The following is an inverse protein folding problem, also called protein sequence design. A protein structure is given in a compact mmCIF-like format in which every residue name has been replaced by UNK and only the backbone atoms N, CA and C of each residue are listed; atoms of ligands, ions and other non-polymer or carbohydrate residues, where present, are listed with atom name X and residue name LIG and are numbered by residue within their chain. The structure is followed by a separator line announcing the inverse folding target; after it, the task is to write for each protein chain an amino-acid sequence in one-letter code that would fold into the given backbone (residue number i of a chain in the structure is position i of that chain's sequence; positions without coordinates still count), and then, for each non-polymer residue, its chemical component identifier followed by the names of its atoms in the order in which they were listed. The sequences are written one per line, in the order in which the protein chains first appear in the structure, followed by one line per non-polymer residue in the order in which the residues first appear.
data_IF_652710499167
#
_entry.id   IF_652710499167
#
_cell.length_a   1.000
_cell.length_b   1.000
_cell.length_c   1.000
_cell.angle_alpha   90.00
_cell.angle_beta   90.00
_cell.angle_gamma   90.00
#
_symmetry.space_group_name_H-M   'P 1'
#
loop_
_entity.id
_entity.type
_entity.pdbx_description
1 polymer ?
#
# COMPACT_ATOMS: atom_id res chain seq x y z
N UNK A 1 7.66 13.95 13.72
CA UNK A 1 6.76 13.18 14.09
C UNK A 1 6.78 12.02 13.45
N UNK A 2 6.92 10.55 13.83
CA UNK A 2 7.01 9.31 12.71
C UNK A 2 5.20 9.09 12.02
N UNK A 3 4.48 9.30 12.88
CA UNK A 3 3.49 9.02 12.60
C UNK A 3 2.53 10.73 11.71
N UNK A 4 3.51 11.64 11.34
CA UNK A 4 3.27 12.62 10.40
C UNK A 4 2.61 12.29 9.42
N UNK A 5 1.62 12.62 8.76
CA UNK A 5 0.76 12.48 7.00
C UNK A 5 1.97 12.04 5.80
N UNK A 6 2.83 12.37 5.83
CA UNK A 6 4.08 11.57 5.17
C UNK A 6 5.47 11.54 5.56
N UNK A 7 5.53 10.13 5.67
CA UNK A 7 7.28 9.38 5.95
C UNK A 7 7.76 9.30 4.38
N UNK A 8 9.00 10.61 4.61
CA UNK A 8 10.05 10.68 4.03
C UNK A 8 11.29 8.95 4.08
N UNK A 9 10.84 8.43 3.26
CA UNK A 9 12.19 7.21 3.53
C UNK A 9 13.18 7.67 2.83
N UNK A 10 12.99 8.57 1.32
CA UNK A 10 14.28 8.86 1.04
C UNK A 10 13.92 10.57 0.26
N UNK A 11 14.73 11.17 0.29
CA UNK A 11 14.08 12.38 -0.02
C UNK A 11 15.32 13.24 -1.36
N UNK A 12 16.02 12.80 -1.43
CA UNK A 12 16.78 12.99 -2.35
C UNK A 12 16.70 12.69 -3.53
N UNK A 13 16.87 13.26 -4.34
CA UNK A 13 17.00 12.49 -6.23
C UNK A 13 16.19 13.78 -7.02
N UNK A 14 16.38 13.64 -8.20
CA UNK A 14 16.04 14.25 -9.78
C UNK A 14 14.76 13.05 -9.95
N UNK A 15 14.69 11.96 -10.46
CA UNK A 15 14.14 11.12 -10.80
C UNK A 15 12.55 11.21 -9.86
N UNK A 16 11.07 10.85 -10.97
CA UNK A 16 10.04 10.93 -10.34
C UNK A 16 9.88 10.17 -9.12
N UNK A 17 9.49 10.46 -8.02
CA UNK A 17 9.31 9.94 -6.59
C UNK A 17 8.38 8.85 -6.82
N UNK A 18 8.62 7.88 -6.24
CA UNK A 18 7.33 6.23 -5.42
C UNK A 18 7.09 6.80 -4.72
N UNK A 19 5.48 6.82 -4.29
CA UNK A 19 4.44 7.13 -3.17
C UNK A 19 3.69 6.00 -3.02
N UNK A 20 4.09 5.31 -1.32
CA UNK A 20 3.65 4.02 -1.02
C UNK A 20 2.81 4.26 -0.04
N UNK A 21 1.02 3.63 -0.38
CA UNK A 21 0.25 4.11 0.44
C UNK A 21 0.34 3.13 1.38
N UNK A 22 -0.36 3.23 2.84
CA UNK A 22 -0.55 2.79 4.16
C UNK A 22 -1.63 1.63 3.71
N UNK A 23 -1.31 0.85 4.12
CA UNK A 23 -1.72 -0.87 5.07
C UNK A 23 -3.21 -0.35 5.93
N UNK A 24 -3.49 -1.43 6.35
CA UNK A 24 -5.15 -0.67 7.05
C UNK A 24 -4.38 -0.21 8.43
N UNK A 25 -3.71 -0.58 9.24
CA UNK A 25 -2.96 -0.06 9.99
C UNK A 25 -3.01 1.53 10.11
N UNK A 26 -2.28 1.92 8.84
CA UNK A 26 -1.96 3.31 8.55
C UNK A 26 -0.61 3.21 8.75
N UNK A 27 0.57 2.91 8.77
CA UNK A 27 1.31 3.25 8.81
C UNK A 27 2.52 2.78 7.26
N UNK A 28 3.33 4.04 7.21
CA UNK A 28 4.05 4.00 6.10
C UNK A 28 5.83 3.13 6.00
N UNK A 29 5.84 2.90 7.37
CA UNK A 29 7.29 2.57 7.16
C UNK A 29 7.71 1.08 6.80
N UNK A 30 6.68 0.31 6.62
CA UNK A 30 6.57 -1.15 6.07
C UNK A 30 7.12 -1.06 4.59
N UNK A 31 7.31 -0.36 3.81
CA UNK A 31 7.97 -0.38 2.51
C UNK A 31 9.66 0.14 2.75
N UNK A 32 9.93 0.16 3.40
CA UNK A 32 11.53 1.33 4.01
C UNK A 32 12.38 0.18 3.36
N UNK A 33 12.26 -1.49 3.45
CA UNK A 33 12.96 -2.42 2.89
C UNK A 33 12.97 -2.32 1.18
N UNK A 34 12.23 -1.34 0.78
CA UNK A 34 12.23 -1.33 -1.08
C UNK A 34 13.29 0.09 -0.96
N UNK A 35 13.87 0.79 0.07
CA UNK A 35 15.12 1.41 -0.81
C UNK A 35 16.34 0.84 -1.25
N UNK A 36 16.70 -0.88 -0.44
CA UNK A 36 17.41 -1.55 -1.01
C UNK A 36 17.72 -1.49 -2.82
N UNK A 37 16.83 -1.46 -3.31
CA UNK A 37 15.98 -2.19 -4.65
C UNK A 37 15.83 -0.55 -5.57
N UNK A 38 15.38 0.78 -5.16
CA UNK A 38 15.09 1.85 -5.83
C UNK A 38 16.32 2.72 -6.14
N UNK A 39 16.85 3.28 -6.85
CA UNK A 39 17.89 3.52 -7.70
C UNK A 39 18.16 4.74 -6.05
N UNK A 40 19.62 5.45 -5.96
CA UNK A 40 19.82 6.24 -5.27
C UNK A 40 19.40 7.70 -4.95
N UNK A 41 18.54 7.84 -6.91
CA UNK A 41 18.24 9.42 -6.96
C UNK A 41 16.85 9.45 -7.43
N UNK A 42 16.08 8.45 -6.67
CA UNK A 42 14.50 8.45 -6.55
C UNK A 42 13.79 8.49 -5.32
N UNK A 43 13.06 9.72 -5.07
CA UNK A 43 12.36 9.78 -4.02
C UNK A 43 11.55 8.91 -3.65
N UNK A 44 11.93 8.27 -2.41
CA UNK A 44 10.42 7.60 -2.01
C UNK A 44 10.04 8.28 -0.73
N UNK A 45 8.75 7.94 -0.87
CA UNK A 45 7.36 8.59 0.40
C UNK A 45 6.50 7.56 0.40
N UNK A 46 6.32 7.62 2.30
CA UNK A 46 5.29 6.38 2.39
C UNK A 46 4.59 7.51 2.98
N UNK A 47 3.05 7.01 2.64
CA UNK A 47 1.98 8.18 3.01
C UNK A 47 1.47 7.40 4.36
N UNK A 48 0.95 8.09 5.33
CA UNK A 48 0.54 7.42 6.94
C UNK A 48 -1.33 7.84 7.25
N UNK A 49 -1.57 7.03 7.60
CA UNK A 49 -3.36 7.68 8.21
C UNK A 49 -3.02 8.89 9.18
N UNK A 50 -3.92 10.18 8.62
CA UNK A 50 -3.91 10.68 9.80
C UNK A 50 -4.65 10.45 11.25
N UNK A 51 -5.31 9.75 11.51
CA UNK A 51 -6.14 9.23 12.60
C UNK A 51 -4.88 8.63 13.60
N UNK A 52 -3.55 8.48 13.34
CA UNK A 52 -2.45 8.18 13.54
C UNK A 52 -1.67 9.35 14.79
N UNK A 53 -2.49 10.43 14.00
CA UNK A 53 -2.19 11.82 14.88
C UNK A 53 -3.51 12.65 15.27
N UNK A 54 -4.60 11.64 15.36
CA UNK A 54 -5.99 12.55 16.06
C UNK A 54 -6.58 13.30 14.85
N UNK A 55 -6.37 12.80 13.83
CA UNK A 55 -7.34 13.00 12.90
C UNK A 55 -8.58 12.62 12.81
N UNK A 56 -9.85 13.41 12.35
CA UNK A 56 -11.24 12.64 12.86
C UNK A 56 -11.23 11.38 11.42
N UNK A 57 -11.78 10.30 11.62
CA UNK A 57 -12.16 9.21 10.50
C UNK A 57 -12.65 9.47 9.53
N UNK A 58 -12.70 9.59 8.52
CA UNK A 58 -12.64 9.42 6.93
C UNK A 58 -13.62 8.17 6.73
N UNK A 59 -14.96 9.52 6.34
CA UNK A 59 -16.47 8.65 6.20
C UNK A 59 -16.14 7.73 5.02
N UNK A 60 -15.29 7.64 4.15
CA UNK A 60 -14.70 6.29 2.72
C UNK A 60 -13.80 7.34 2.36
N UNK A 61 -13.02 5.79 1.41
CA UNK A 61 -11.65 5.93 1.02
C UNK A 61 -11.58 6.97 -0.11
N UNK A 62 -12.48 7.80 -0.83
CA UNK A 62 -12.48 8.96 -1.50
C UNK A 62 -11.86 9.76 -0.70
N UNK A 63 -12.61 10.25 0.50
CA UNK A 63 -11.97 11.37 1.16
C UNK A 63 -10.45 10.90 2.01
N UNK A 64 -10.63 9.92 2.05
CA UNK A 64 -8.92 9.37 1.94
C UNK A 64 -7.80 9.62 0.77
N UNK A 65 -8.36 9.52 -0.58
CA UNK A 65 -7.76 9.42 -1.62
C UNK A 65 -7.24 10.86 -1.62
N UNK A 66 -8.42 12.01 -1.64
CA UNK A 66 -8.56 13.30 -2.17
C UNK A 66 -7.15 14.12 -0.94
N UNK A 67 -7.29 13.48 0.18
CA UNK A 67 -6.52 14.15 1.28
C UNK A 67 -4.83 13.79 1.09
N UNK A 68 -4.91 11.89 0.58
CA UNK A 68 -3.36 11.76 -0.31
C UNK A 68 -3.36 12.27 -1.12
N UNK A 69 -4.07 12.75 -2.57
CA UNK A 69 -3.49 13.13 -3.90
C UNK A 69 -3.23 14.81 -3.64
N UNK A 70 -3.35 15.77 -2.46
CA UNK A 70 -3.46 17.01 -1.84
C UNK A 70 -1.89 16.60 -1.49
N UNK A 71 -1.24 15.89 -0.44
CA UNK A 71 -0.25 15.93 0.40
C UNK A 71 0.83 15.06 -1.05
N UNK A 72 0.58 14.45 -2.01
CA UNK A 72 1.25 13.96 -3.49
C UNK A 72 1.68 15.21 -4.54
N UNK A 73 0.73 15.60 -4.31
CA UNK A 73 0.84 17.22 -5.25
C UNK A 73 1.71 17.96 -4.45
N UNK A 74 1.41 18.58 -3.71
CA UNK A 74 2.62 19.25 -2.57
C UNK A 74 4.40 18.94 -2.67
N UNK A 75 4.28 17.57 -2.69
CA UNK A 75 5.65 17.19 -3.44
C UNK A 75 5.76 17.47 -4.84
N UNK A 76 5.00 16.48 -5.25
CA UNK A 76 5.19 16.70 -6.90
C UNK A 76 3.85 16.85 -7.67
N UNK A 77 3.57 18.50 -8.07
CA UNK A 77 2.73 18.72 -8.45
C UNK A 77 1.93 17.79 -9.66
N UNK A 78 2.61 17.63 -10.93
CA UNK A 78 2.32 16.97 -11.65
C UNK A 78 2.88 15.61 -12.16
N UNK A 79 2.31 14.99 -13.11
CA UNK A 79 3.05 13.34 -13.29
C UNK A 79 4.09 13.56 -14.15
N UNK A 80 4.93 12.25 -14.70
CA UNK A 80 3.81 10.99 -14.01
C UNK A 80 4.09 10.52 -12.40
N UNK A 81 3.01 10.06 -12.25
CA UNK A 81 3.61 9.12 -11.10
C UNK A 81 3.69 7.72 -10.88
N UNK A 82 3.69 7.52 -9.88
CA UNK A 82 4.18 5.78 -9.47
C UNK A 82 3.78 5.78 -8.08
N UNK A 83 2.56 4.65 -7.89
CA UNK A 83 2.03 4.41 -7.03
C UNK A 83 1.80 3.16 -6.29
N UNK A 84 2.61 2.72 -5.01
CA UNK A 84 2.43 1.35 -4.96
C UNK A 84 1.87 0.81 -3.50
N UNK A 85 0.56 -0.03 -3.38
CA UNK A 85 -0.04 0.00 -1.80
C UNK A 85 0.11 -1.75 -2.00
N UNK A 86 0.08 -2.19 -0.43
CA UNK A 86 -0.25 -3.29 0.15
C UNK A 86 -1.61 -2.86 0.97
N UNK A 87 -2.10 -4.66 0.62
CA UNK A 87 -3.78 -4.55 1.60
C UNK A 87 -4.55 -3.24 1.40
N UNK A 88 -5.04 -2.40 2.40
CA UNK A 88 -5.97 -1.68 2.12
C UNK A 88 -5.18 -0.45 1.53
N UNK A 89 -4.23 -0.29 1.51
CA UNK A 89 -3.06 0.36 0.46
C UNK A 89 -2.97 0.61 -1.15
N UNK A 90 -3.76 -0.58 -1.76
CA UNK A 90 -3.80 -1.11 -2.76
C UNK A 90 -5.08 -0.57 -3.52
N UNK A 91 -6.18 -0.50 -2.85
CA UNK A 91 -7.24 -0.35 -2.89
C UNK A 91 -7.22 1.66 -3.12
N UNK A 92 -6.55 2.36 -1.54
CA UNK A 92 -6.26 3.97 -1.68
C UNK A 92 -5.41 4.18 -2.97
N UNK A 93 -4.53 3.24 -3.21
CA UNK A 93 -3.28 3.78 -4.20
C UNK A 93 -4.11 3.67 -6.02
N UNK A 94 -5.44 2.67 -5.84
CA UNK A 94 -6.55 2.72 -7.24
C UNK A 94 -7.41 3.86 -7.05
N UNK A 95 -7.66 4.27 -5.97
CA UNK A 95 -8.84 5.29 -5.92
C UNK A 95 -8.14 6.77 -6.02
N UNK A 96 -6.27 6.97 -5.72
CA UNK A 96 -5.41 8.15 -6.32
C UNK A 96 -5.61 8.13 -7.48
N UNK A 97 -5.02 7.74 -8.39
CA UNK A 97 -4.79 6.78 -9.56
C UNK A 97 -6.17 7.46 -10.56
N UNK A 98 -7.36 6.90 -10.08
CA UNK A 98 -8.07 7.37 -11.06
C UNK A 98 -8.65 8.93 -10.79
N UNK A 99 -8.48 9.44 -9.48
CA UNK A 99 -8.84 10.46 -9.19
C UNK A 99 -7.83 11.46 -10.01
N UNK A 100 -6.24 11.07 -9.86
CA UNK A 100 -5.42 11.65 -10.61
C UNK A 100 -5.64 12.07 -11.92
N UNK A 101 -6.01 10.91 -12.92
CA UNK A 101 -6.86 10.60 -14.13
C UNK A 101 -7.54 11.29 -14.63
N UNK A 102 -8.58 11.40 -13.39
CA UNK A 102 -9.84 12.69 -13.76
C UNK A 102 -9.57 13.92 -13.84
N UNK A 103 -8.37 14.10 -13.23
CA UNK A 103 -7.79 15.48 -13.16
C UNK A 103 -7.02 15.52 -14.22
N UNK A 104 -6.38 15.10 -15.37
CA UNK A 104 -5.89 14.65 -16.30
C UNK A 104 -4.70 14.66 -16.22
N UNK A 105 -3.90 13.87 -15.11
CA UNK A 105 -2.54 13.79 -14.89
C UNK A 105 -2.22 12.22 -15.29
N UNK A 106 -1.13 12.10 -15.42
CA UNK A 106 -0.34 10.26 -15.59
C UNK A 106 0.13 9.78 -14.75
N UNK A 107 -0.54 8.26 -14.45
CA UNK A 107 -0.04 7.52 -13.28
C UNK A 107 0.66 6.17 -14.61
N UNK A 108 1.95 6.78 -14.02
CA UNK A 108 2.99 5.56 -14.92
C UNK A 108 3.01 3.99 -14.37
N UNK A 109 2.98 3.85 -12.95
CA UNK A 109 2.98 2.96 -12.23
C UNK A 109 1.53 2.62 -11.28
N UNK A 110 0.69 2.12 -11.13
CA UNK A 110 -0.15 1.01 -10.55
C UNK A 110 -0.11 -0.06 -10.05
N UNK A 111 0.45 -0.26 -8.53
CA UNK A 111 1.72 -1.43 -7.94
C UNK A 111 0.68 -1.89 -6.88
N UNK A 112 0.22 -3.22 -6.86
CA UNK A 112 -0.28 -3.67 -5.63
C UNK A 112 -0.01 -4.74 -5.49
N UNK A 113 0.52 -4.53 -3.73
CA UNK A 113 0.64 -6.23 -3.12
C UNK A 113 -0.47 -6.64 -2.30
N UNK A 114 -0.68 -7.85 -3.05
CA UNK A 114 -2.38 -8.67 -2.52
C UNK A 114 -3.44 -7.85 -2.28
N UNK A 115 -4.09 -7.08 -2.78
CA UNK A 115 -4.78 -5.97 -2.64
C UNK A 115 -6.09 -6.32 -3.83
N UNK A 116 -7.03 -6.33 -3.08
CA UNK A 116 -8.29 -6.47 -3.94
C UNK A 116 -9.66 -5.49 -3.62
N UNK A 117 -10.74 -5.32 -4.35
CA UNK A 117 -12.08 -5.42 -4.13
C UNK A 117 -12.19 -6.16 -3.17
N UNK A 118 -12.85 -5.50 -1.73
CA UNK A 118 -13.83 -6.11 -1.10
C UNK A 118 -15.44 -6.08 -0.81
N UNK A 119 -15.90 -5.47 -1.28
CA UNK A 119 -17.27 -4.83 -1.43
C UNK A 119 -18.23 -6.56 -1.08
N UNK A 120 -17.47 -6.97 -2.62
CA UNK A 120 -18.62 -8.31 -2.94
C UNK A 120 -18.66 -9.33 -1.65
N UNK A 121 -17.30 -9.47 -0.78
CA UNK A 121 -17.22 -10.28 0.39
C UNK A 121 -18.04 -9.86 1.12
N UNK A 122 -18.28 -11.10 2.27
CA UNK A 122 -18.66 -10.32 3.92
C UNK A 122 -18.00 -9.63 4.73
N UNK A 123 -18.05 -8.76 5.55
CA UNK A 123 -17.34 -8.38 6.21
C UNK A 123 -16.92 -8.85 7.83
N UNK A 124 -15.23 -8.94 7.43
CA UNK A 124 -14.64 -9.78 8.76
C UNK A 124 -15.63 -9.44 9.60
N UNK A 125 -16.04 -10.06 10.96
CA UNK A 125 -16.33 -10.13 12.17
C UNK A 125 -14.97 -9.48 12.97
N UNK A 126 -14.51 -8.44 13.29
CA UNK A 126 -13.09 -7.96 13.44
C UNK A 126 -13.39 -8.23 15.28
N UNK A 127 -13.27 -9.24 15.81
CA UNK A 127 -12.82 -9.30 16.96
C UNK A 127 -11.81 -8.34 17.47
N UNK A 128 -11.82 -7.47 18.28
CA UNK A 128 -11.19 -6.19 18.24
C UNK A 128 -9.06 -5.95 18.34
N UNK A 129 -9.12 -7.66 19.02
CA UNK A 129 -7.73 -7.72 19.24
C UNK A 129 -6.66 -8.94 17.98
N UNK A 130 -7.69 -9.90 17.52
CA UNK A 130 -7.05 -10.61 16.47
C UNK A 130 -6.32 -10.10 15.19
N UNK A 131 -7.00 -9.47 15.15
CA UNK A 131 -6.44 -8.92 13.50
C UNK A 131 -5.53 -7.77 13.35
N UNK A 132 -5.29 -6.95 14.27
CA UNK A 132 -4.44 -6.11 14.94
C UNK A 132 -3.34 -6.74 14.84
N UNK A 133 -3.34 -8.18 15.91
CA UNK A 133 -2.19 -9.33 16.74
C UNK A 133 -1.40 -9.56 15.66
N UNK A 134 -2.44 -10.23 14.57
CA UNK A 134 -1.77 -11.06 12.60
C UNK A 134 -0.94 -10.24 12.55
N UNK A 135 -1.65 -8.31 12.21
CA UNK A 135 -0.53 -7.80 12.00
C UNK A 135 0.28 -7.25 12.02
N UNK A 136 0.39 -7.12 13.73
CA UNK A 136 1.55 -6.63 14.50
C UNK A 136 2.96 -8.04 14.41
N UNK A 137 2.02 -9.08 14.46
CA UNK A 137 2.90 -10.41 14.40
C UNK A 137 3.59 -10.25 12.95
N UNK A 138 2.95 -10.18 12.03
CA UNK A 138 3.23 -10.07 10.37
C UNK A 138 4.36 -9.15 9.99
N UNK A 139 4.52 -7.75 10.86
CA UNK A 139 5.07 -6.95 11.03
C UNK A 139 6.56 -7.26 11.78
N UNK A 140 6.17 -7.90 12.41
CA UNK A 140 7.13 -8.42 13.68
C UNK A 140 8.44 -9.89 13.40
N UNK A 141 7.87 -10.58 12.30
CA UNK A 141 8.39 -11.69 12.02
C UNK A 141 9.71 -11.91 10.94
N UNK A 142 9.71 -10.40 10.48
CA UNK A 142 10.87 -10.43 9.69
C UNK A 142 12.39 -10.47 10.50
N UNK A 143 12.88 -11.20 9.75
CA UNK A 143 14.36 -11.90 10.70
C UNK A 143 14.84 -10.88 11.13
N UNK A 144 15.73 -10.79 12.54
CA UNK A 144 15.66 -9.08 13.31
C UNK A 144 17.13 -8.30 12.73
N UNK A 145 16.90 -8.05 11.15
CA UNK A 145 18.32 -7.39 11.15
C UNK A 145 18.34 -5.96 12.31
N UNK A 146 19.46 -5.72 12.96
CA UNK A 146 18.96 -4.87 13.86
C UNK A 146 18.83 -3.46 13.45
N UNK A 147 17.44 -3.20 13.61
CA UNK A 147 16.98 -1.71 13.67
C UNK A 147 15.31 -1.96 12.80
N UNK A 148 14.98 -3.28 12.51
CA UNK A 148 13.85 -4.19 12.10
C UNK A 148 12.64 -3.36 12.87
N UNK A 149 11.49 -3.87 12.21
CA UNK A 149 9.82 -3.27 12.98
C UNK A 149 10.02 -3.58 14.48
N UNK A 150 10.56 -4.31 14.91
CA UNK A 150 10.85 -5.52 16.19
C UNK A 150 10.67 -3.88 17.08
N UNK A 151 11.57 -3.43 16.47
CA UNK A 151 12.20 -2.11 17.38
C UNK A 151 11.35 -0.84 17.60
N UNK A 152 10.69 -0.48 16.24
CA UNK A 152 9.79 0.51 16.42
C UNK A 152 8.91 0.12 17.64
N UNK A 153 7.69 -0.91 17.28
CA UNK A 153 6.75 -1.36 17.61
C UNK A 153 7.30 -1.59 18.83
N UNK A 154 8.24 -2.00 19.87
CA UNK A 154 8.50 -2.06 21.37
C UNK A 154 8.59 -0.52 21.40
N UNK A 155 9.25 0.24 20.66
CA UNK A 155 9.21 1.52 21.76
C UNK A 155 7.86 2.40 20.82
N UNK A 156 6.71 2.40 20.76
CA UNK A 156 5.71 3.10 20.95
C UNK A 156 5.00 2.66 22.16
N UNK A 157 4.25 3.80 22.35
CA UNK A 157 3.56 3.90 23.38
C UNK A 157 2.01 3.30 23.42
N UNK A 158 1.45 3.67 24.29
CA UNK A 158 -0.09 2.59 24.19
C UNK A 158 -0.48 3.48 23.64
N UNK A 159 -0.69 5.05 23.43
CA UNK A 159 -1.54 5.56 22.88
C UNK A 159 -1.97 5.47 21.26
N UNK A 160 -0.45 5.43 20.51
CA UNK A 160 0.19 5.02 19.50
C UNK A 160 -0.86 3.77 18.67
N UNK A 161 -0.21 2.42 19.83
CA UNK A 161 -0.80 1.25 19.68
C UNK A 161 -2.69 1.06 19.93
N UNK A 162 -3.26 2.03 20.56
CA UNK A 162 -4.27 2.46 20.40
C UNK A 162 -5.14 3.01 19.15
N UNK A 163 -4.28 4.27 18.99
CA UNK A 163 -4.28 4.67 17.45
C UNK A 163 -4.21 3.76 16.30
N UNK A 164 -3.37 3.20 16.35
CA UNK A 164 -3.33 2.20 15.36
C UNK A 164 -4.33 1.35 14.91
N UNK A 165 -4.74 0.83 16.44
CA UNK A 165 -5.82 -0.24 16.43
C UNK A 165 -7.67 0.60 16.27
N UNK A 166 -7.49 1.59 16.33
CA UNK A 166 -9.00 2.43 15.94
C UNK A 166 -8.74 2.65 14.15
N UNK A 167 -7.39 3.42 13.62
CA UNK A 167 -7.05 3.53 12.26
C UNK A 167 -7.40 2.07 11.55
N UNK A 168 -6.88 0.97 11.89
CA UNK A 168 -7.19 -0.40 11.83
C UNK A 168 -8.88 -0.98 10.95
N UNK A 169 -9.29 -0.89 12.02
CA UNK A 169 -11.14 -1.26 12.71
C UNK A 169 -11.42 -0.26 11.21
N UNK A 170 -11.00 1.11 11.26
CA UNK A 170 -11.53 1.94 10.09
C UNK A 170 -11.49 1.19 8.90
N UNK A 171 -10.24 1.51 8.49
CA UNK A 171 -9.79 1.24 7.15
C UNK A 171 -10.13 -0.69 6.71
N UNK A 172 -10.41 -1.23 7.68
CA UNK A 172 -11.25 -2.52 7.41
C UNK A 172 -12.71 -1.82 6.56
N UNK A 173 -13.23 -1.63 7.30
CA UNK A 173 -14.39 -0.95 7.29
C UNK A 173 -14.66 -0.65 6.00
N UNK A 174 -13.99 0.50 5.63
CA UNK A 174 -13.78 1.42 4.33
C UNK A 174 -13.21 0.45 3.45
N UNK A 175 -12.39 -0.44 3.44
CA UNK A 175 -11.92 -1.34 1.96
C UNK A 175 -12.98 -2.68 1.74
N UNK A 176 -14.25 -2.87 2.89
CA UNK A 176 -15.63 -3.69 2.22
C UNK A 176 -16.50 -2.76 1.80
N UNK A 177 -16.27 -1.17 2.07
CA UNK A 177 -17.71 -0.22 1.95
C UNK A 177 -17.34 0.31 0.21
N UNK A 178 -15.89 0.43 -0.31
CA UNK A 178 -15.71 0.98 -1.29
C UNK A 178 -15.76 0.35 -2.58
N UNK A 179 -16.22 0.81 -3.62
CA UNK A 179 -16.55 0.62 -4.68
C UNK A 179 -15.56 1.20 -5.99
N UNK A 180 -14.49 0.42 -5.89
CA UNK A 180 -13.61 1.37 -7.15
C UNK A 180 -13.99 1.39 -8.22
N UNK A 181 -13.96 2.82 -9.10
CA UNK A 181 -14.11 3.49 -10.21
C UNK A 181 -13.22 3.04 -11.20
N UNK A 182 -13.11 3.36 -12.59
CA UNK A 182 -12.38 2.31 -13.35
C UNK A 182 -10.82 3.07 -13.55
N UNK A 183 -9.93 2.20 -13.73
CA UNK A 183 -8.36 2.72 -14.10
C UNK A 183 -8.40 2.66 -15.37
N UNK A 184 -7.68 3.26 -15.97
CA UNK A 184 -7.52 3.42 -17.51
C UNK A 184 -5.99 3.14 -17.56
N UNK A 185 -5.37 1.50 -17.50
CA UNK A 185 -3.88 1.52 -17.46
C UNK A 185 -3.85 -0.11 -17.09
N UNK A 186 -2.52 -0.09 -17.44
CA UNK A 186 -2.33 -1.43 -16.77
C UNK A 186 -1.91 -1.46 -15.50
N UNK A 187 -2.11 -2.22 -14.44
CA UNK A 187 -1.89 -2.88 -12.73
C UNK A 187 -0.93 -4.26 -13.19
N UNK A 188 -0.42 -3.89 -12.31
CA UNK A 188 0.53 -5.11 -11.75
C UNK A 188 0.58 -5.57 -9.92
N UNK A 189 0.16 -6.89 -9.86
CA UNK A 189 -0.73 -7.06 -8.98
C UNK A 189 0.37 -8.60 -8.31
N UNK A 190 1.27 -8.17 -7.23
CA UNK A 190 1.89 -9.55 -6.14
C UNK A 190 0.59 -9.78 -5.58
N UNK A 191 0.26 -11.44 -6.10
CA UNK A 191 -0.45 -12.14 -4.69
C UNK A 191 -0.06 -13.03 -4.25
N UNK A 192 -0.05 -12.71 -2.93
CA UNK A 192 0.38 -13.87 -1.48
C UNK A 192 -0.29 -15.88 -2.03
N UNK A 193 0.26 -16.62 -2.11
CA UNK A 193 0.02 -17.97 -2.29
C UNK A 193 -0.21 -18.95 -0.97
N UNK A 194 0.40 -18.36 -0.30
CA UNK A 194 0.05 -19.02 1.33
C UNK A 194 -1.17 -18.62 2.63
N UNK A 195 -1.97 -19.32 2.85
CA UNK A 195 -2.98 -18.82 3.93
C UNK A 195 -4.43 -18.77 3.44
N UNK A 196 -4.24 -19.22 2.30
CA UNK A 196 -5.43 -18.12 1.61
C UNK A 196 -6.51 -19.27 1.75
N UNK A 197 -7.71 -19.01 2.35
CA UNK A 197 -9.33 -19.82 2.49
C UNK A 197 -9.44 -20.10 0.86
N UNK A 198 -11.33 -20.73 1.29
CA UNK A 198 -11.97 -20.64 0.40
C UNK A 198 -12.76 -19.97 0.29
N UNK A 199 -12.86 -19.00 -1.25
CA UNK A 199 -13.24 -17.62 -1.78
C UNK A 199 -12.54 -16.59 -1.27
N UNK A 200 -10.98 -17.02 -1.04
CA UNK A 200 -10.49 -15.99 -0.96
C UNK A 200 -10.64 -15.10 -2.26
N UNK A 201 -10.18 -13.55 -2.29
CA UNK A 201 -10.45 -12.83 -3.32
C UNK A 201 -9.21 -13.03 -4.64
N UNK A 202 -9.69 -13.16 -5.66
CA UNK A 202 -8.50 -13.79 -7.01
C UNK A 202 -8.47 -12.21 -7.43
N UNK A 203 -7.57 -12.06 -8.43
CA UNK A 203 -6.75 -10.83 -9.50
C UNK A 203 -8.37 -10.52 -10.72
N UNK A 204 -9.21 -11.74 -10.82
CA UNK A 204 -10.02 -11.24 -11.46
C UNK A 204 -11.14 -10.38 -11.06
N UNK A 205 -11.12 -10.09 -10.04
CA UNK A 205 -12.19 -9.50 -9.32
C UNK A 205 -11.46 -7.56 -9.45
N UNK A 206 -10.99 -7.26 -9.76
CA UNK A 206 -10.19 -6.09 -10.36
C UNK A 206 -10.48 -6.13 -11.76
N UNK A 207 -11.01 -6.75 -12.97
CA UNK A 207 -11.51 -6.81 -13.85
C UNK A 207 -12.87 -6.01 -14.37
N UNK A 208 -13.49 -5.75 -13.56
CA UNK A 208 -14.40 -4.32 -13.78
C UNK A 208 -13.84 -3.07 -13.39
N UNK A 209 -12.78 -3.05 -13.39
CA UNK A 209 -11.93 -1.60 -12.36
C UNK A 209 -10.55 -1.46 -13.30
N UNK A 210 -10.59 -2.03 -14.48
CA UNK A 210 -9.59 -2.13 -14.97
C UNK A 210 -9.38 -2.28 -16.45
N UNK A 211 -9.02 -1.23 -17.44
CA UNK A 211 -9.26 -0.98 -18.66
C UNK A 211 -7.90 -1.97 -19.58
N UNK A 212 -6.65 -1.69 -19.03
CA UNK A 212 -5.62 -2.39 -19.46
C UNK A 212 -5.33 -4.04 -18.61
N UNK A 213 -4.42 -4.19 -18.79
CA UNK A 213 -4.13 -5.56 -18.36
C UNK A 213 -3.63 -5.40 -16.86
N UNK A 214 -4.32 -6.83 -16.43
CA UNK A 214 -3.79 -7.28 -14.74
C UNK A 214 -2.71 -8.22 -14.64
N UNK A 215 -1.35 -7.67 -14.43
CA UNK A 215 -0.23 -8.30 -14.77
C UNK A 215 -0.05 -9.11 -13.08
N UNK A 216 0.13 -10.12 -13.19
CA UNK A 216 0.15 -10.95 -12.08
C UNK A 216 1.29 -11.66 -11.76
N UNK A 217 1.66 -11.48 -10.65
CA UNK A 217 2.74 -12.01 -10.51
C UNK A 217 2.81 -12.96 -9.18
N UNK A 218 2.83 -14.24 -8.83
CA UNK A 218 2.51 -15.12 -7.71
C UNK A 218 3.67 -15.04 -6.62
N UNK A 219 4.33 -15.20 -5.56
CA UNK A 219 4.65 -14.60 -4.39
C UNK A 219 4.26 -16.20 -3.28
N UNK A 220 4.76 -16.86 -2.76
CA UNK A 220 5.04 -17.93 -2.33
C UNK A 220 5.18 -17.44 -0.51
N UNK A 221 3.86 -16.87 0.03
CA UNK A 221 4.35 -16.22 1.46
C UNK A 221 2.42 -15.50 1.45
N UNK A 222 2.66 -15.52 2.97
CA UNK A 222 1.24 -14.97 3.33
C UNK A 222 0.83 -13.92 2.87
N UNK A 223 -0.61 -13.48 3.39
CA UNK A 223 -1.14 -11.75 2.69
C UNK A 223 -0.09 -11.14 4.25
N UNK A 224 0.65 -11.48 4.91
CA UNK A 224 1.17 -10.68 6.53
C UNK A 224 2.62 -10.65 6.13
N UNK A 225 2.85 -11.15 5.31
CA UNK A 225 4.70 -11.23 4.48
C UNK A 225 5.05 -10.43 3.75
N UNK A 226 4.18 -9.85 2.66
CA UNK A 226 4.13 -9.22 1.16
C UNK A 226 5.06 -7.92 1.23
N UNK A 227 4.98 -7.39 2.59
CA UNK A 227 6.59 -5.96 3.39
C UNK A 227 7.67 -7.03 4.07
N UNK A 228 7.92 -8.44 3.98
CA UNK A 228 8.56 -8.66 5.07
C UNK A 228 10.54 -8.75 4.00
N UNK A 229 11.21 -8.86 4.70
CA UNK A 229 12.55 -8.83 3.37
C UNK A 229 12.38 -10.15 2.11
N UNK A 230 12.07 -10.96 2.58
CA UNK A 230 11.98 -12.04 1.52
C UNK A 230 11.40 -11.73 0.38
N UNK A 231 10.16 -11.42 1.01
CA UNK A 231 9.09 -11.19 -0.28
C UNK A 231 9.72 -9.56 -0.88
N UNK A 232 10.12 -8.73 -0.42
CA UNK A 232 10.97 -7.26 -1.23
C UNK A 232 11.86 -7.89 -1.74
N UNK A 233 12.88 -9.43 -1.51
CA UNK A 233 14.26 -9.26 -2.33
C UNK A 233 13.44 -10.25 -3.57
N UNK A 234 12.09 -10.22 -3.47
CA UNK A 234 11.34 -10.43 -5.08
C UNK A 234 10.81 -9.68 -5.65
N UNK A 235 9.75 -8.65 -4.90
CA UNK A 235 8.99 -7.37 -5.46
C UNK A 235 10.16 -6.21 -5.83
N UNK A 236 11.26 -6.17 -4.86
CA UNK A 236 12.05 -4.64 -5.10
C UNK A 236 12.63 -4.58 -6.20
N UNK A 237 13.22 -5.88 -7.02
CA UNK A 237 14.04 -5.69 -8.47
C UNK A 237 13.43 -5.42 -9.65
N UNK A 238 11.73 -5.93 -9.02
CA UNK A 238 11.01 -6.04 -10.33
C UNK A 238 10.01 -4.17 -10.23
N UNK A 239 10.27 -3.78 -9.21
CA UNK A 239 9.72 -2.32 -9.37
C UNK A 239 10.56 -1.76 -9.74
N UNK A 240 12.54 -1.49 -9.25
CA UNK A 240 12.97 -0.88 -9.76
C UNK A 240 13.49 -1.09 -11.32
N UNK A 241 13.16 -2.18 -12.00
CA UNK A 241 13.10 -1.96 -13.55
C UNK A 241 11.98 -1.29 -14.16
N UNK A 242 10.75 -1.77 -13.40
CA UNK A 242 9.56 -0.69 -13.85
C UNK A 242 9.77 0.69 -13.58
N UNK A 243 10.54 1.26 -12.62
CA UNK A 243 10.56 2.40 -12.00
C UNK A 243 11.43 3.13 -13.37
N UNK A 244 12.59 2.34 -13.50
CA UNK A 244 13.28 2.50 -14.71
C UNK A 244 12.96 2.65 -16.56
N UNK A 245 11.69 2.60 -16.28
CA UNK A 245 11.10 2.27 -18.04
C UNK A 245 11.50 0.76 -18.57
N UNK A 246 11.86 -0.59 -17.58
CA UNK A 246 12.19 -1.77 -18.15
C UNK A 246 10.90 -2.30 -18.37
N UNK A 247 10.63 -3.63 -18.76
CA UNK A 247 9.83 -4.57 -19.27
C UNK A 247 8.93 -4.78 -17.82
N UNK A 248 7.72 -4.96 -18.14
CA UNK A 248 6.58 -5.44 -17.09
C UNK A 248 7.29 -7.20 -17.31
N UNK A 249 7.16 -7.65 -15.80
CA UNK A 249 6.78 -8.90 -15.13
C UNK A 249 5.75 -9.77 -15.88
N UNK A 250 6.18 -10.86 -16.23
CA UNK A 250 5.25 -12.09 -16.78
C UNK A 250 4.89 -11.49 -18.47
N UNK A 251 5.62 -10.53 -19.11
CA UNK A 251 5.36 -10.48 -20.55
C UNK A 251 5.87 -11.29 -21.75
N UNK A 252 4.41 -11.77 -22.18
CA UNK A 252 4.48 -11.21 -23.54
C UNK A 252 3.01 -10.76 -23.95
#
# INVERSE_FOLDING_TARGET
DPLSGILPLRTGGALPPLFCLYPAAGVGWVYSGLLRFTESDRPVYALQDGGLTGADPASDVEELAESCVRRIRAIQPTGPYHLLGWSFGGLLAQAIATRLQTAGETVALLALLDSYPLHHLPAPVLSSASGLRELLESLGDGDPAPGAANGVLAGLAQEQVDAMARVFRSNVGLAHAFRPTVFDGDVLLWTATEGRGDGAPVPDDWAPYVTGRIRTVQLACSHGEMTSHRALDRIGPQIAALLSGGPWPGGD
#
